data_IF_379371378657
#
_entry.id   IF_379371378657
#
_cell.length_a   1.000
_cell.length_b   1.000
_cell.length_c   1.000
_cell.angle_alpha   90.00
_cell.angle_beta   90.00
_cell.angle_gamma   90.00
#
_symmetry.space_group_name_H-M   'P 1'
#
loop_
_entity.id
_entity.type
_entity.pdbx_description
1 polymer ?
#
# COMPACT_ATOMS: atom_id res chain seq x y z
N UNK A 1 -37.54 -0.30 4.84
CA UNK A 1 -36.35 -0.53 5.25
C UNK A 1 -35.78 -2.08 5.37
N UNK A 2 -36.24 -2.53 3.96
CA UNK A 2 -35.86 -3.82 3.35
C UNK A 2 -34.28 -3.05 1.80
N UNK A 3 -34.74 -2.13 1.71
CA UNK A 3 -33.63 -1.49 0.68
C UNK A 3 -32.38 -1.13 1.36
N UNK A 4 -32.52 -0.12 2.41
CA UNK A 4 -31.31 -0.09 3.54
C UNK A 4 -30.72 -0.99 3.57
N UNK A 5 -31.21 -1.75 4.21
CA UNK A 5 -30.48 -2.92 4.97
C UNK A 5 -29.44 -3.53 3.61
N UNK A 6 -30.21 -4.06 2.80
CA UNK A 6 -29.38 -4.48 1.30
C UNK A 6 -28.51 -3.32 0.97
N UNK A 7 -28.55 -2.11 0.59
CA UNK A 7 -27.20 -1.38 0.64
C UNK A 7 -26.35 -1.38 0.94
N UNK A 8 -26.71 -1.52 2.70
CA UNK A 8 -25.18 -1.16 3.75
C UNK A 8 -25.05 -2.88 3.42
N UNK A 9 -25.76 -3.59 3.08
CA UNK A 9 -24.61 -4.99 3.48
C UNK A 9 -23.47 -4.79 1.91
N UNK A 10 -24.43 -4.13 0.79
CA UNK A 10 -23.39 -4.18 -0.85
C UNK A 10 -22.13 -2.85 -0.36
N UNK A 11 -22.70 -2.34 0.26
CA UNK A 11 -21.45 -1.13 0.68
C UNK A 11 -20.46 -2.21 1.88
N UNK A 12 -21.04 -2.79 3.13
CA UNK A 12 -19.87 -3.70 3.45
C UNK A 12 -19.41 -4.39 2.77
N UNK A 13 -19.77 -5.20 1.73
CA UNK A 13 -19.32 -6.38 0.81
C UNK A 13 -18.25 -5.58 0.17
N UNK A 14 -18.30 -4.21 -0.41
CA UNK A 14 -18.00 -3.68 -0.97
C UNK A 14 -16.50 -3.27 -0.31
N UNK A 15 -16.36 -3.00 1.12
CA UNK A 15 -15.50 -2.46 2.32
C UNK A 15 -14.57 -3.31 2.38
N UNK A 16 -15.26 -4.73 2.51
CA UNK A 16 -14.18 -6.12 2.71
C UNK A 16 -13.23 -6.08 1.68
N UNK A 17 -14.15 -6.56 0.69
CA UNK A 17 -13.17 -6.76 -0.44
C UNK A 17 -11.84 -6.03 -0.80
N UNK A 18 -12.58 -4.73 -1.05
CA UNK A 18 -11.30 -3.67 -0.83
C UNK A 18 -10.49 -3.49 0.35
N UNK A 19 -10.69 -4.01 1.76
CA UNK A 19 -9.53 -4.15 2.19
C UNK A 19 -8.37 -5.67 2.11
N UNK A 20 -9.19 -6.65 2.14
CA UNK A 20 -8.67 -7.85 0.99
C UNK A 20 -7.19 -7.46 0.37
N UNK A 21 -7.98 -6.28 -1.08
CA UNK A 21 -7.10 -6.68 -1.81
C UNK A 21 -6.47 -5.53 -1.75
N UNK A 22 -6.38 -4.43 -0.80
CA UNK A 22 -5.45 -3.48 -0.15
C UNK A 22 -4.56 -4.11 0.72
N UNK A 23 -4.52 -4.94 1.30
CA UNK A 23 -4.00 -5.88 2.01
C UNK A 23 -2.59 -6.47 1.40
N UNK A 24 -3.54 -7.74 0.06
CA UNK A 24 -2.41 -7.74 -0.91
C UNK A 24 -1.39 -7.23 -1.65
N UNK A 25 -2.13 -6.28 -2.23
CA UNK A 25 -0.94 -5.02 -2.46
C UNK A 25 -0.29 -4.69 -2.34
N UNK A 26 -0.72 -4.56 -0.88
CA UNK A 26 0.47 -3.67 0.23
C UNK A 26 1.51 -4.62 0.64
N UNK A 27 1.49 -6.51 0.45
CA UNK A 27 2.05 -7.09 0.99
C UNK A 27 2.83 -7.61 -0.19
N UNK A 28 2.77 -7.39 -1.12
CA UNK A 28 3.24 -7.19 -2.81
C UNK A 28 4.53 -6.33 -2.79
N UNK A 29 4.03 -4.99 -2.25
CA UNK A 29 4.73 -3.63 -2.69
C UNK A 29 5.97 -3.44 -1.18
N UNK A 30 5.81 -4.77 -0.42
CA UNK A 30 6.74 -5.35 0.60
C UNK A 30 6.31 -3.91 1.30
N UNK A 31 5.58 -3.61 1.80
CA UNK A 31 5.15 -2.28 3.20
C UNK A 31 3.38 -3.37 3.70
N UNK A 32 3.54 -2.42 4.93
CA UNK A 32 2.65 -2.68 6.23
C UNK A 32 1.24 -3.03 5.63
N UNK A 33 0.98 -4.51 5.58
CA UNK A 33 -0.33 -5.14 4.67
C UNK A 33 -1.25 -4.79 5.56
N UNK A 34 -1.09 -5.20 7.01
CA UNK A 34 -2.37 -4.75 7.76
C UNK A 34 -2.96 -2.85 7.96
N UNK A 35 -1.83 -2.35 7.92
CA UNK A 35 -2.10 -0.45 7.83
C UNK A 35 -2.98 -0.18 6.91
N UNK A 36 -2.93 -1.24 5.65
CA UNK A 36 -3.47 -1.18 4.39
C UNK A 36 -4.97 -1.62 3.98
N UNK A 37 -4.64 -3.08 4.87
CA UNK A 37 -6.14 -3.19 5.06
C UNK A 37 -7.22 -2.88 5.82
N UNK A 38 -6.37 -2.04 6.99
CA UNK A 38 -7.41 -1.21 7.56
C UNK A 38 -8.03 -0.07 6.64
N UNK A 39 -6.93 0.37 5.83
CA UNK A 39 -7.25 1.81 4.97
C UNK A 39 -8.04 1.47 4.02
N UNK A 40 -8.26 -0.34 3.00
CA UNK A 40 -9.10 -0.23 2.35
C UNK A 40 -10.38 -0.55 3.23
N UNK A 41 -10.86 -1.24 4.28
CA UNK A 41 -11.98 -1.35 5.21
C UNK A 41 -12.39 0.33 5.37
N UNK A 42 -12.03 0.89 5.97
CA UNK A 42 -12.34 2.12 6.45
C UNK A 42 -12.83 3.35 4.88
N UNK A 43 -12.02 3.09 3.78
CA UNK A 43 -12.04 4.17 2.82
C UNK A 43 -12.76 3.15 1.63
N UNK A 44 -13.14 1.94 1.77
CA UNK A 44 -13.60 0.97 0.75
C UNK A 44 -12.19 0.96 -0.74
N UNK A 45 -13.63 1.22 -1.74
CA UNK A 45 -12.72 1.42 -2.74
C UNK A 45 -11.46 2.55 -2.77
N UNK A 46 -11.77 3.51 -2.54
CA UNK A 46 -10.55 4.48 -2.02
C UNK A 46 -9.35 4.04 -1.51
N UNK A 47 -9.95 3.14 -0.73
CA UNK A 47 -8.27 2.72 -0.15
C UNK A 47 -7.62 1.90 -0.66
N UNK A 48 -8.30 1.32 -1.37
CA UNK A 48 -7.91 0.44 -2.65
C UNK A 48 -7.11 1.07 -3.85
N UNK A 49 -7.83 1.94 -4.02
CA UNK A 49 -6.83 2.97 -5.12
C UNK A 49 -5.59 3.86 -4.66
N UNK A 50 -5.35 4.03 -3.36
CA UNK A 50 -4.72 4.33 -2.53
C UNK A 50 -3.21 3.37 -2.71
N UNK A 51 -3.87 1.88 -2.01
CA UNK A 51 -3.18 0.80 -1.89
C UNK A 51 -2.23 0.22 -3.35
N UNK A 52 -3.23 0.65 -4.60
CA UNK A 52 -2.29 0.46 -5.73
C UNK A 52 -1.42 1.51 -6.05
N UNK A 53 -1.26 2.78 -6.18
CA UNK A 53 -0.88 4.10 -6.17
C UNK A 53 0.52 4.01 -5.30
N UNK A 54 0.13 3.42 -4.35
CA UNK A 54 1.46 3.53 -3.69
C UNK A 54 2.59 2.86 -3.79
N UNK A 55 4.30 3.79 -3.91
CA UNK A 55 5.41 2.81 -4.55
C UNK A 55 5.52 1.86 -4.13
N UNK A 56 6.28 0.52 -4.75
CA UNK A 56 7.08 -0.53 -4.43
C UNK A 56 8.60 -0.30 -3.69
N UNK A 57 8.69 -0.91 -2.33
CA UNK A 57 10.04 -0.64 -1.85
C UNK A 57 11.10 -0.76 -2.78
N UNK A 58 10.64 -1.92 -3.45
CA UNK A 58 11.86 -2.59 -4.44
C UNK A 58 11.73 -1.54 -5.94
N UNK A 59 10.97 -0.87 -6.62
CA UNK A 59 11.29 0.18 -7.13
C UNK A 59 11.68 1.09 -7.23
N UNK A 60 11.99 1.82 -5.80
CA UNK A 60 12.67 2.95 -5.02
C UNK A 60 14.10 2.49 -5.13
N UNK A 61 14.45 0.99 -4.22
CA UNK A 61 15.92 0.79 -4.78
C UNK A 61 16.17 0.67 -6.44
N UNK A 62 15.47 -0.57 -7.06
CA UNK A 62 15.86 -0.11 -8.71
C UNK A 62 16.30 1.44 -9.19
N UNK A 63 14.98 2.29 -9.00
CA UNK A 63 15.36 3.51 -9.54
C UNK A 63 16.26 4.37 -8.77
N UNK A 64 16.59 3.96 -7.60
CA UNK A 64 17.55 4.68 -7.23
C UNK A 64 19.15 4.46 -7.71
N UNK A 65 19.54 2.54 -8.26
CA UNK A 65 20.31 2.36 -8.35
C UNK A 65 20.34 2.80 -9.67
N UNK A 66 19.49 3.25 -10.77
CA UNK A 66 19.40 3.94 -12.13
C UNK A 66 19.96 4.94 -11.94
N UNK A 67 19.65 5.76 -11.25
CA UNK A 67 20.05 7.22 -10.49
C UNK A 67 21.35 7.32 -10.53
N UNK A 68 21.63 6.51 -9.61
CA UNK A 68 23.10 6.81 -9.15
C UNK A 68 24.29 6.32 -10.47
N UNK A 69 23.92 5.44 -11.21
CA UNK A 69 24.79 4.54 -12.52
C UNK A 69 24.51 6.25 -13.66
N UNK A 70 23.28 7.10 -13.18
CA UNK A 70 23.15 8.68 -13.97
C UNK A 70 24.37 9.64 -13.63
N UNK A 71 25.11 9.35 -12.11
CA UNK A 71 25.93 10.19 -11.76
C UNK A 71 24.90 11.02 -10.27
N UNK A 72 23.45 10.63 -9.64
CA UNK A 72 22.88 11.15 -8.82
C UNK A 72 23.72 10.44 -7.73
N UNK A 73 23.77 11.93 -7.08
CA UNK A 73 24.49 11.50 -5.59
C UNK A 73 23.10 11.80 -4.64
N UNK A 74 23.27 10.71 -3.42
CA UNK A 74 22.16 11.23 -2.86
C UNK A 74 21.90 12.19 -1.79
N UNK A 75 21.52 13.40 -1.55
CA UNK A 75 21.43 14.43 -0.97
C UNK A 75 21.24 14.08 0.84
N UNK A 76 20.82 12.35 1.26
CA UNK A 76 21.32 12.13 2.52
C UNK A 76 21.46 10.61 2.41
N UNK A 77 22.57 9.87 3.22
CA UNK A 77 22.28 9.05 2.61
C UNK A 77 21.80 7.93 3.59
N UNK A 78 20.81 7.22 3.14
CA UNK A 78 20.27 6.70 3.65
C UNK A 78 20.87 5.12 4.48
N UNK A 79 20.79 5.90 5.43
CA UNK A 79 21.60 4.79 6.61
C UNK A 79 20.62 3.88 7.25
N UNK A 80 20.81 2.48 6.13
CA UNK A 80 19.92 1.32 7.39
C UNK A 80 20.61 1.31 8.24
N UNK A 81 19.92 0.95 9.67
CA UNK A 81 20.05 0.53 10.70
C UNK A 81 21.09 -1.08 10.31
N UNK A 82 21.97 -1.44 10.32
CA UNK A 82 22.65 -2.41 10.41
C UNK A 82 22.38 -2.90 11.58
N UNK A 83 22.04 -4.06 11.78
CA UNK A 83 21.45 -4.52 13.35
C UNK A 83 22.85 -4.90 13.42
N UNK A 84 22.97 -4.77 14.75
CA UNK A 84 24.40 -5.29 15.49
C UNK A 84 23.29 -6.28 15.57
N UNK A 85 24.54 -7.58 15.94
CA UNK A 85 24.19 -8.89 15.93
C UNK A 85 25.14 -8.95 17.18
#
# INVERSE_FOLDING_TARGET
MSVELKSLVFVLIAHLISAGLSKTVAAQKARNSNRWALAGFLFGPLGLIAAVGMPDRHQIVYLRYLAEQQGYQPRHACGGQKGEA
#
